data_IF_749479604544
#
_entry.id   IF_749479604544
#
_cell.length_a   1.000
_cell.length_b   1.000
_cell.length_c   1.000
_cell.angle_alpha   90.00
_cell.angle_beta   90.00
_cell.angle_gamma   90.00
#
_symmetry.space_group_name_H-M   'P 1'
#
loop_
_entity.id
_entity.type
_entity.pdbx_description
1 polymer ?
#
# COMPACT_ATOMS: atom_id res chain seq x y z
N UNK A 1 -27.14 3.19 -7.90
CA UNK A 1 -27.16 2.53 -7.02
C UNK A 1 -26.33 2.54 -6.93
N UNK A 2 -25.26 2.87 -5.71
CA UNK A 2 -23.63 3.21 -5.21
C UNK A 2 -23.32 1.58 -5.13
N UNK A 3 -22.20 1.94 -6.01
CA UNK A 3 -21.42 0.85 -5.76
C UNK A 3 -20.57 0.46 -4.49
N UNK A 4 -20.56 -1.04 -3.59
CA UNK A 4 -20.46 -1.50 -2.45
C UNK A 4 -19.15 -0.57 -1.87
N UNK A 5 -18.10 -0.02 -2.86
CA UNK A 5 -17.30 0.81 -2.49
C UNK A 5 -17.77 2.23 -2.10
N UNK A 6 -18.53 3.06 -3.29
CA UNK A 6 -18.94 4.15 -2.76
C UNK A 6 -19.60 4.66 -1.23
N UNK A 7 -20.30 3.46 -0.93
CA UNK A 7 -20.67 3.72 0.93
C UNK A 7 -19.91 3.56 1.41
N UNK A 8 -18.64 2.17 1.35
CA UNK A 8 -17.59 2.31 2.48
C UNK A 8 -16.75 3.80 2.47
N UNK A 9 -16.80 4.49 0.92
CA UNK A 9 -15.86 5.79 0.67
C UNK A 9 -16.45 6.68 1.57
N UNK A 10 -18.15 6.79 1.13
CA UNK A 10 -19.19 7.88 2.24
C UNK A 10 -18.82 7.52 3.24
N UNK A 11 -18.90 5.86 4.10
CA UNK A 11 -18.34 5.66 5.25
C UNK A 11 -17.49 6.20 6.01
N UNK A 12 -16.26 6.23 5.36
CA UNK A 12 -14.95 6.88 6.11
C UNK A 12 -15.05 8.16 6.02
N UNK A 13 -15.68 8.70 4.80
CA UNK A 13 -15.32 10.28 4.23
C UNK A 13 -16.57 11.13 5.37
N UNK A 14 -18.16 10.29 5.89
CA UNK A 14 -18.49 10.60 6.91
C UNK A 14 -18.08 10.43 8.38
N UNK A 15 -16.93 9.41 8.74
CA UNK A 15 -16.14 9.42 9.66
C UNK A 15 -15.43 10.37 9.67
N UNK A 16 -14.50 11.05 8.81
CA UNK A 16 -13.38 11.73 9.13
C UNK A 16 -14.32 13.37 8.88
N UNK A 17 -15.76 12.98 8.87
CA UNK A 17 -16.57 14.98 9.07
C UNK A 17 -16.69 14.79 10.15
N UNK A 18 -15.92 15.03 11.30
CA UNK A 18 -16.15 15.73 12.75
C UNK A 18 -15.22 17.24 12.42
N UNK A 19 -16.11 18.26 12.32
CA UNK A 19 -15.72 19.20 12.27
C UNK A 19 -13.91 19.64 12.26
N UNK A 20 -13.76 19.11 13.17
CA UNK A 20 -12.42 19.13 13.91
C UNK A 20 -11.21 19.01 12.55
N UNK A 21 -11.79 18.23 11.97
CA UNK A 21 -10.40 17.68 10.70
C UNK A 21 -10.38 18.41 9.29
N UNK A 22 -11.55 19.10 9.32
CA UNK A 22 -10.89 20.04 8.15
C UNK A 22 -10.41 21.32 8.46
N UNK A 23 -10.86 21.73 9.63
CA UNK A 23 -9.84 22.55 10.14
C UNK A 23 -7.95 22.48 10.57
N UNK A 24 -8.00 21.61 10.83
CA UNK A 24 -6.45 20.18 10.94
C UNK A 24 -5.92 20.23 9.03
N UNK A 25 -6.80 19.62 8.55
CA UNK A 25 -6.26 19.46 6.93
C UNK A 25 -5.78 20.95 6.68
N UNK A 26 -6.70 21.80 6.61
CA UNK A 26 -6.47 23.26 6.03
C UNK A 26 -5.14 24.03 7.27
N UNK A 27 -5.03 23.73 8.15
CA UNK A 27 -3.73 24.51 8.76
C UNK A 27 -2.50 23.55 8.48
N UNK A 28 -2.67 22.37 7.65
CA UNK A 28 -1.42 21.05 7.68
C UNK A 28 -1.19 22.12 6.07
N UNK A 29 -1.69 21.96 5.46
CA UNK A 29 -1.81 22.14 3.80
C UNK A 29 -0.94 23.80 3.67
N UNK A 30 -0.78 24.32 5.14
CA UNK A 30 -0.44 25.86 4.94
C UNK A 30 1.01 26.15 5.26
N UNK A 31 1.71 24.88 5.95
CA UNK A 31 2.80 25.17 6.49
C UNK A 31 3.97 24.23 5.44
N UNK A 32 4.70 25.44 4.76
CA UNK A 32 5.52 25.34 3.69
C UNK A 32 7.15 24.25 4.04
N UNK A 33 7.45 23.96 5.18
CA UNK A 33 8.37 23.34 5.33
C UNK A 33 8.50 22.23 6.37
N UNK A 34 7.84 21.95 7.19
CA UNK A 34 7.33 21.02 8.62
C UNK A 34 7.33 19.90 8.55
N UNK A 35 8.52 19.12 9.17
CA UNK A 35 8.76 17.68 9.50
C UNK A 35 6.86 17.40 10.10
N UNK A 36 6.70 18.33 11.15
CA UNK A 36 4.85 18.29 11.56
C UNK A 36 3.44 17.68 10.16
N UNK A 37 3.87 18.56 9.03
CA UNK A 37 2.94 18.28 8.14
C UNK A 37 3.52 16.73 7.20
N UNK A 38 4.76 15.92 7.13
CA UNK A 38 4.97 15.11 6.94
C UNK A 38 4.14 14.06 7.92
N UNK A 39 4.20 14.07 9.36
CA UNK A 39 3.82 13.31 9.92
C UNK A 39 2.63 13.23 10.10
N UNK A 40 1.88 14.10 9.77
CA UNK A 40 0.57 14.35 9.88
C UNK A 40 -0.17 13.96 8.51
N UNK A 41 0.54 13.69 7.42
CA UNK A 41 0.66 13.08 6.08
C UNK A 41 0.63 11.54 5.90
N UNK A 42 1.86 11.63 6.90
CA UNK A 42 1.69 9.49 6.89
C UNK A 42 1.11 9.00 7.68
N UNK A 43 0.30 9.87 9.17
CA UNK A 43 -0.90 9.60 10.31
C UNK A 43 -2.23 9.28 8.95
N UNK A 44 -2.38 10.26 8.38
CA UNK A 44 -3.31 10.25 7.61
C UNK A 44 -3.38 8.90 6.18
N UNK A 45 -2.24 8.74 5.69
CA UNK A 45 -2.29 7.84 4.91
C UNK A 45 -2.27 6.32 5.56
N UNK A 46 -1.67 5.87 6.58
CA UNK A 46 -2.22 4.64 7.76
C UNK A 46 -3.29 4.73 8.31
N UNK A 47 -4.16 5.65 8.84
CA UNK A 47 -5.65 5.24 9.17
C UNK A 47 -6.08 4.89 7.85
N UNK A 48 -6.48 5.29 6.75
CA UNK A 48 -7.01 5.11 5.46
C UNK A 48 -6.58 3.61 5.23
N UNK A 49 -5.40 3.36 5.37
CA UNK A 49 -4.75 2.39 5.17
C UNK A 49 -5.23 1.10 5.62
N UNK A 50 -5.31 1.44 7.09
CA UNK A 50 -6.14 0.32 8.28
C UNK A 50 -7.05 0.01 7.47
N UNK A 51 -8.40 1.28 7.58
CA UNK A 51 -9.77 0.79 6.76
C UNK A 51 -9.86 -0.06 5.79
N UNK A 52 -8.68 0.18 4.86
CA UNK A 52 -8.52 -0.46 3.62
C UNK A 52 -8.37 -1.80 4.02
N UNK A 53 -7.06 -1.85 4.88
CA UNK A 53 -7.06 -3.40 5.28
C UNK A 53 -7.95 -4.07 5.71
N UNK A 54 -8.61 -3.93 6.29
CA UNK A 54 -9.98 -4.27 7.16
C UNK A 54 -10.89 -5.24 6.47
N UNK A 55 -10.68 -4.09 5.30
CA UNK A 55 -11.96 -4.42 4.01
C UNK A 55 -11.32 -5.55 3.06
N UNK A 56 -10.28 -5.77 2.94
CA UNK A 56 -9.70 -6.59 2.12
C UNK A 56 -10.14 -8.26 2.07
N UNK A 57 -10.77 -8.42 2.79
CA UNK A 57 -11.18 -10.04 2.89
C UNK A 57 -12.47 -9.96 1.79
N UNK A 58 -12.96 -8.62 1.78
CA UNK A 58 -13.92 -8.73 0.52
C UNK A 58 -13.53 -8.36 -0.69
N UNK A 59 -12.80 -8.45 -1.27
CA UNK A 59 -12.16 -7.84 -1.91
C UNK A 59 -11.80 -9.18 -3.50
N UNK A 60 -11.17 -10.12 -3.03
CA UNK A 60 -11.60 -11.14 -3.88
C UNK A 60 -10.94 -12.44 -3.19
N UNK A 61 -11.88 -13.60 -3.00
CA UNK A 61 -11.57 -15.27 -2.28
C UNK A 61 -10.26 -15.69 -3.08
N UNK A 62 -8.80 -14.93 -3.74
CA UNK A 62 -7.88 -15.89 -4.18
C UNK A 62 -7.18 -16.01 -3.42
N UNK A 63 -5.93 -16.38 -3.31
CA UNK A 63 -4.63 -16.88 -2.57
C UNK A 63 -4.27 -15.41 -2.20
N UNK A 64 -3.88 -15.78 -0.65
CA UNK A 64 -3.04 -14.23 -0.02
C UNK A 64 -2.09 -13.65 -0.87
N UNK A 65 -1.11 -14.37 -1.18
CA UNK A 65 0.08 -14.25 -1.96
C UNK A 65 -0.11 -13.91 -3.84
N UNK A 66 -1.52 -13.74 -4.21
CA UNK A 66 -2.31 -12.86 -5.43
C UNK A 66 -2.49 -11.81 -4.92
N UNK A 67 -2.67 -11.24 -3.49
CA UNK A 67 -3.76 -10.38 -3.26
C UNK A 67 -2.46 -9.05 -2.63
N UNK A 68 -1.33 -9.51 -2.82
CA UNK A 68 -0.67 -8.60 -2.11
C UNK A 68 -0.43 -7.17 -3.20
N UNK A 69 -0.48 -7.37 -4.34
CA UNK A 69 -0.61 -6.07 -5.71
C UNK A 69 -1.50 -5.89 -5.79
N UNK A 70 -2.76 -6.52 -5.53
CA UNK A 70 -4.21 -5.80 -5.61
C UNK A 70 -4.40 -5.02 -4.44
N UNK A 71 -4.15 -5.71 -3.01
CA UNK A 71 -4.11 -4.11 -2.22
C UNK A 71 -3.60 -3.10 -2.26
N UNK A 72 -2.16 -2.82 -2.32
CA UNK A 72 -1.32 -2.01 -2.71
C UNK A 72 -1.77 -0.84 -4.07
N UNK A 73 -2.22 -1.34 -5.03
CA UNK A 73 -2.53 -1.14 -6.31
C UNK A 73 -4.34 -0.21 -5.85
N UNK A 74 -5.09 -1.37 -5.25
CA UNK A 74 -6.14 -0.55 -5.01
C UNK A 74 -6.38 0.63 -4.74
N UNK A 75 -5.42 0.45 -2.95
CA UNK A 75 -5.50 1.79 -2.19
C UNK A 75 -4.81 2.88 -2.87
N UNK A 76 -3.90 2.71 -3.60
CA UNK A 76 -3.41 3.54 -4.43
C UNK A 76 -4.56 4.35 -5.37
N UNK A 77 -5.74 3.35 -5.84
CA UNK A 77 -6.39 4.46 -6.72
C UNK A 77 -7.22 4.97 -5.86
N UNK A 78 -7.59 4.25 -4.89
CA UNK A 78 -9.05 5.28 -3.72
C UNK A 78 -8.13 6.16 -3.05
N UNK A 79 -6.80 5.78 -2.87
CA UNK A 79 -5.92 7.47 -2.34
C UNK A 79 -5.93 8.44 -3.33
N UNK A 80 -5.35 8.06 -4.81
CA UNK A 80 -5.37 9.15 -5.86
C UNK A 80 -6.84 9.80 -6.31
N UNK A 81 -7.66 8.85 -6.42
CA UNK A 81 -9.15 9.57 -6.04
C UNK A 81 -9.65 10.35 -5.32
N UNK A 82 -9.43 10.28 -4.21
CA UNK A 82 -9.94 10.79 -3.00
C UNK A 82 -9.26 11.73 -2.42
N UNK A 83 -7.94 11.74 -2.62
CA UNK A 83 -6.89 12.58 -1.99
C UNK A 83 -5.57 13.18 -2.84
N UNK A 84 -6.01 13.41 -4.20
CA UNK A 84 -5.23 14.11 -5.23
C UNK A 84 -5.94 15.49 -5.17
N UNK A 85 -5.88 16.22 -4.97
CA UNK A 85 -5.95 17.62 -4.40
C UNK A 85 -4.32 18.38 -5.49
N UNK A 86 -3.98 19.12 -6.17
CA UNK A 86 -3.21 19.81 -6.46
C UNK A 86 -2.70 20.47 -5.88
N UNK A 87 -3.06 20.87 -4.50
CA UNK A 87 -2.56 21.50 -3.51
C UNK A 87 -1.76 20.65 -2.84
N UNK A 88 -2.13 19.18 -2.25
CA UNK A 88 -1.62 17.91 -1.72
C UNK A 88 0.21 18.09 -2.05
N UNK A 89 0.93 17.99 -0.59
CA UNK A 89 2.06 18.22 -0.80
C UNK A 89 2.67 17.00 -1.34
N UNK A 90 3.93 17.10 -2.40
CA UNK A 90 4.82 16.02 -2.75
C UNK A 90 4.70 14.50 -2.13
N UNK A 91 5.04 14.65 -0.85
CA UNK A 91 5.28 13.66 -0.11
C UNK A 91 3.88 12.57 -0.04
N UNK A 92 2.77 13.72 -0.31
CA UNK A 92 1.18 11.98 0.01
C UNK A 92 1.38 11.60 -1.69
N UNK A 93 2.67 12.08 -2.59
CA UNK A 93 2.59 11.22 -4.05
C UNK A 93 3.05 9.52 -3.66
N UNK A 94 2.04 8.72 -3.84
CA UNK A 94 2.54 6.99 -3.43
C UNK A 94 2.48 6.45 -5.03
N UNK A 95 3.86 5.51 -4.76
CA UNK A 95 4.04 4.88 -5.87
C UNK A 95 4.17 3.93 -5.48
N UNK A 96 3.11 2.57 -6.35
CA UNK A 96 3.65 1.33 -6.62
C UNK A 96 4.67 0.77 -6.51
N UNK A 97 5.10 0.27 -6.00
CA UNK A 97 6.68 -0.57 -5.72
C UNK A 97 6.83 -1.90 -5.59
N UNK A 98 7.66 -2.35 -6.96
CA UNK A 98 7.64 -4.08 -6.92
C UNK A 98 9.38 -3.98 -6.77
N UNK A 99 9.41 -5.19 -5.66
CA UNK A 99 10.67 -5.63 -5.04
C UNK A 99 10.36 -6.89 -3.74
N UNK A 100 12.02 -6.90 -3.39
CA UNK A 100 12.20 -7.91 -2.49
C UNK A 100 11.56 -6.90 -1.25
N UNK A 101 11.25 -8.04 0.00
CA UNK A 101 10.84 -7.34 1.46
C UNK A 101 11.85 -8.61 1.96
N UNK A 102 12.96 -8.45 2.82
CA UNK A 102 13.94 -9.42 3.98
C UNK A 102 13.12 -9.08 5.30
N UNK A 103 12.84 -10.13 5.43
CA UNK A 103 12.02 -10.14 7.14
C UNK A 103 13.35 -11.09 8.17
N UNK A 104 13.69 -10.32 8.77
CA UNK A 104 14.80 -10.90 10.16
C UNK A 104 15.91 -11.58 9.03
N UNK A 105 16.54 -10.43 8.05
CA UNK A 105 17.38 -11.47 7.47
C UNK A 105 16.98 -12.38 6.04
N UNK A 106 16.03 -13.11 5.84
CA UNK A 106 15.40 -13.48 4.73
C UNK A 106 14.91 -12.88 3.96
N UNK A 107 15.59 -13.38 2.55
CA UNK A 107 14.77 -12.80 1.61
C UNK A 107 13.36 -13.26 1.11
N UNK A 108 12.23 -12.71 1.42
CA UNK A 108 11.04 -13.87 1.50
C UNK A 108 10.47 -14.51 -0.33
N UNK A 109 10.92 -13.09 -1.08
CA UNK A 109 10.20 -13.45 -2.68
C UNK A 109 11.84 -13.94 -3.80
N UNK A 110 13.12 -13.27 -3.19
CA UNK A 110 13.92 -13.50 -4.19
C UNK A 110 13.96 -12.92 -5.49
N UNK A 111 12.97 -11.77 -5.64
CA UNK A 111 13.11 -11.59 -7.12
C UNK A 111 14.09 -10.76 -7.50
N UNK A 112 14.27 -10.95 -8.91
CA UNK A 112 15.44 -9.96 -9.40
C UNK A 112 14.84 -8.77 -10.20
N UNK A 113 15.52 -8.47 -11.19
CA UNK A 113 15.33 -7.05 -12.47
C UNK A 113 14.96 -7.91 -13.61
N UNK A 114 15.32 -8.98 -13.57
CA UNK A 114 14.91 -10.40 -14.64
C UNK A 114 13.81 -10.86 -14.44
N UNK A 115 13.37 -11.43 -13.36
CA UNK A 115 12.41 -12.12 -13.01
C UNK A 115 11.21 -11.15 -13.13
N UNK A 116 11.36 -10.36 -13.06
CA UNK A 116 10.02 -9.16 -12.39
C UNK A 116 10.05 -8.77 -13.94
N UNK A 117 10.93 -8.18 -15.25
CA UNK A 117 10.75 -8.48 -17.13
C UNK A 117 9.82 -9.59 -16.94
N UNK A 118 10.55 -10.56 -16.42
CA UNK A 118 9.97 -12.27 -16.94
C UNK A 118 8.80 -12.13 -16.60
N UNK A 119 7.82 -11.88 -15.74
CA UNK A 119 6.54 -11.48 -15.04
C UNK A 119 5.30 -10.56 -15.89
N UNK A 120 6.16 -9.63 -15.80
CA UNK A 120 5.54 -8.62 -16.76
C UNK A 120 5.38 -9.19 -18.64
N UNK A 121 6.49 -9.55 -18.72
CA UNK A 121 6.49 -10.16 -20.54
C UNK A 121 5.17 -11.39 -20.46
N UNK A 122 5.30 -12.28 -19.53
CA UNK A 122 4.66 -13.01 -19.37
C UNK A 122 2.99 -12.65 -19.13
N UNK A 123 2.75 -11.75 -19.14
CA UNK A 123 1.54 -10.72 -18.81
C UNK A 123 0.14 -11.58 -17.70
N UNK A 124 -0.95 -11.76 -18.08
CA UNK A 124 -2.21 -12.49 -17.10
C UNK A 124 -2.10 -13.45 -17.14
N UNK A 125 -1.08 -14.32 -15.85
CA UNK A 125 -0.98 -16.21 -16.35
C UNK A 125 -1.73 -16.32 -14.23
N UNK A 126 -2.75 -16.37 -14.44
CA UNK A 126 -3.32 -16.29 -12.59
C UNK A 126 -3.49 -17.89 -12.11
N UNK A 127 -3.05 -18.52 -13.27
CA UNK A 127 -2.49 -20.35 -12.87
C UNK A 127 -0.98 -19.89 -12.32
N UNK A 128 0.01 -18.73 -12.07
CA UNK A 128 0.83 -19.38 -11.65
C UNK A 128 0.98 -18.03 -10.44
N UNK A 129 1.70 -18.52 -9.17
CA UNK A 129 2.29 -17.67 -8.46
C UNK A 129 3.83 -16.35 -8.89
N UNK A 130 2.52 -15.39 -8.53
CA UNK A 130 3.92 -13.71 -8.47
C UNK A 130 4.44 -14.05 -7.05
N UNK A 131 6.00 -14.12 -7.70
CA UNK A 131 7.47 -14.43 -6.85
C UNK A 131 8.06 -12.82 -6.87
N UNK A 132 6.91 -11.99 -6.69
CA UNK A 132 7.63 -10.66 -6.21
C UNK A 132 6.52 -9.84 -4.76
N UNK A 133 6.93 -9.17 -4.42
CA UNK A 133 6.12 -8.18 -3.69
C UNK A 133 6.00 -7.05 -3.91
N UNK A 134 4.78 -6.14 -3.69
CA UNK A 134 4.23 -4.96 -4.39
C UNK A 134 3.99 -4.01 -2.85
N UNK A 135 4.57 -2.68 -2.68
CA UNK A 135 4.05 -1.92 -1.72
C UNK A 135 4.55 -0.41 -2.35
N UNK A 136 3.68 0.19 -1.40
CA UNK A 136 3.43 1.91 -1.52
C UNK A 136 4.84 2.63 -1.15
N UNK A 137 5.85 3.35 -1.98
CA UNK A 137 6.37 4.29 -1.35
C UNK A 137 6.20 5.84 -2.13
N UNK A 138 6.46 6.67 -0.65
CA UNK A 138 6.29 7.84 -0.80
C UNK A 138 7.22 8.75 -1.28
N UNK A 139 7.73 9.98 -1.74
CA UNK A 139 8.33 10.85 -2.12
C UNK A 139 9.51 10.47 -0.89
N UNK A 140 9.45 10.42 0.00
CA UNK A 140 10.71 10.82 1.04
C UNK A 140 10.76 9.21 1.27
N UNK A 141 10.90 8.55 0.74
CA UNK A 141 11.08 7.19 0.38
C UNK A 141 10.36 6.08 2.02
N UNK A 142 9.26 6.72 2.42
CA UNK A 142 8.24 5.69 3.47
C UNK A 142 7.77 4.89 2.38
N UNK A 143 8.22 3.67 3.28
CA UNK A 143 6.94 2.73 2.70
C UNK A 143 5.80 2.61 3.40
N UNK A 144 4.50 2.09 2.97
CA UNK A 144 3.71 1.28 3.55
C UNK A 144 3.02 0.23 2.59
N UNK A 145 3.41 -0.28 3.75
CA UNK A 145 3.06 -2.38 3.11
C UNK A 145 1.71 -2.45 3.78
N UNK A 146 0.74 -2.68 2.89
CA UNK A 146 -0.43 -3.30 3.46
C UNK A 146 -0.48 -4.79 3.43
N UNK A 147 0.48 -5.63 2.72
CA UNK A 147 0.29 -6.76 3.14
C UNK A 147 1.46 -7.62 2.92
N UNK A 148 2.50 -7.40 3.71
CA UNK A 148 3.71 -8.09 3.93
C UNK A 148 3.25 -9.11 5.15
N UNK A 149 2.53 -8.70 6.14
CA UNK A 149 2.15 -9.53 7.13
C UNK A 149 1.40 -10.64 7.15
N UNK A 150 0.11 -10.61 6.60
CA UNK A 150 -0.71 -12.00 5.78
C UNK A 150 0.37 -12.68 4.92
N UNK A 151 1.15 -12.48 4.16
CA UNK A 151 1.89 -13.15 3.43
C UNK A 151 2.99 -13.82 3.86
N UNK A 152 3.48 -13.46 5.16
CA UNK A 152 4.46 -14.08 6.01
C UNK A 152 3.95 -15.00 6.86
N UNK A 153 2.62 -14.74 7.49
CA UNK A 153 1.45 -15.88 8.36
C UNK A 153 1.11 -16.80 7.00
N UNK A 154 1.18 -16.67 5.84
CA UNK A 154 0.85 -17.54 4.73
C UNK A 154 2.21 -19.05 4.22
N UNK A 155 3.15 -17.96 4.77
CA UNK A 155 4.20 -18.52 3.93
C UNK A 155 5.28 -19.02 5.47
N UNK A 156 4.18 -19.21 6.78
CA UNK A 156 4.86 -20.06 7.78
C UNK A 156 5.04 -19.13 8.80
N UNK A 157 5.46 -18.08 8.97
CA UNK A 157 6.72 -17.07 9.59
C UNK A 157 5.52 -16.96 11.20
N UNK A 158 5.74 -16.91 12.56
CA UNK A 158 5.08 -17.13 13.33
C UNK A 158 5.04 -15.47 13.81
N UNK A 159 4.55 -14.63 13.33
CA UNK A 159 3.97 -13.51 13.70
C UNK A 159 3.01 -13.61 14.45
N UNK A 160 3.30 -12.80 15.78
CA UNK A 160 1.66 -12.51 16.60
C UNK A 160 0.48 -12.29 16.08
N UNK A 161 -0.78 -12.36 16.65
CA UNK A 161 -1.75 -12.56 16.35
C UNK A 161 -2.14 -10.53 16.20
N UNK A 162 -1.12 -9.63 17.30
CA UNK A 162 -1.35 -8.33 17.19
C UNK A 162 -0.33 -7.59 16.54
N UNK A 163 0.15 -8.34 16.12
CA UNK A 163 0.80 -7.23 14.88
C UNK A 163 0.07 -6.50 13.97
N UNK A 164 0.42 -5.09 13.54
CA UNK A 164 0.21 -4.21 13.09
C UNK A 164 -0.02 -4.92 11.58
N UNK A 165 -1.17 -4.46 11.17
CA UNK A 165 -1.42 -5.17 9.65
C UNK A 165 -1.07 -4.65 8.47
N UNK A 166 -0.69 -3.26 8.90
CA UNK A 166 0.38 -2.37 8.18
C UNK A 166 1.79 -2.26 8.44
N UNK A 167 2.52 -2.08 7.91
CA UNK A 167 3.88 -2.00 7.59
C UNK A 167 4.15 -0.47 6.78
N UNK A 168 4.97 0.37 8.53
CA UNK A 168 5.31 1.82 7.93
C UNK A 168 6.84 1.88 8.17
N UNK A 169 8.00 1.90 7.16
CA UNK A 169 9.16 1.77 7.36
C UNK A 169 9.70 2.74 6.80
N UNK A 170 11.16 3.24 7.21
CA UNK A 170 12.06 4.27 6.56
C UNK A 170 13.43 2.91 6.88
N UNK A 171 14.34 3.93 5.66
CA UNK A 171 15.45 3.03 5.95
C UNK A 171 16.53 3.35 6.76
N UNK A 172 16.18 4.55 8.11
CA UNK A 172 16.60 4.60 8.98
C UNK A 172 16.62 3.92 10.09
N UNK A 173 14.98 3.49 10.08
CA UNK A 173 14.03 3.14 10.82
C UNK A 173 14.92 1.61 11.61
N UNK A 174 15.12 1.20 12.55
CA UNK A 174 15.55 -0.16 13.67
C UNK A 174 14.31 -1.15 13.29
N UNK A 175 14.49 -2.16 12.06
CA UNK A 175 13.06 -2.41 11.75
C UNK A 175 13.21 -4.35 11.50
N UNK A 176 13.02 -5.08 11.94
CA UNK A 176 13.01 -6.55 11.01
C UNK A 176 13.08 -6.18 10.09
N UNK A 177 11.76 -5.65 8.91
CA UNK A 177 12.35 -5.71 7.64
C UNK A 177 12.59 -4.92 6.85
N UNK A 178 13.30 -5.34 5.91
CA UNK A 178 14.27 -4.16 4.59
C UNK A 178 13.58 -4.47 3.41
N UNK A 179 13.88 -3.13 2.92
CA UNK A 179 12.58 -3.40 1.45
C UNK A 179 13.53 -3.02 0.40
N UNK A 180 13.69 -3.56 -0.37
CA UNK A 180 14.60 -3.91 -1.36
C UNK A 180 13.87 -3.43 -2.75
N UNK A 181 13.27 -2.00 -3.63
CA UNK A 181 13.10 -1.65 -4.23
C UNK A 181 13.78 -2.22 -5.85
N UNK A 182 12.87 -2.64 -6.89
CA UNK A 182 13.43 -3.69 -8.18
C UNK A 182 12.80 -2.92 -9.49
N UNK A 183 11.67 -2.14 -9.34
CA UNK A 183 10.82 -1.25 -9.78
C UNK A 183 9.53 -1.01 -9.60
N UNK A 184 9.26 0.88 -9.80
CA UNK A 184 8.48 1.72 -9.77
C UNK A 184 7.52 1.76 -10.62
N UNK A 185 6.19 0.93 -10.88
CA UNK A 185 4.97 1.20 -12.09
C UNK A 185 4.26 0.88 -11.38
N UNK A 186 3.38 2.06 -11.43
CA UNK A 186 2.30 2.33 -11.15
C UNK A 186 1.14 1.35 -11.64
N UNK A 187 1.15 1.01 -13.05
CA UNK A 187 0.21 0.08 -13.81
C UNK A 187 0.63 -1.59 -13.63
N UNK A 188 1.73 -1.79 -12.66
CA UNK A 188 2.47 -3.00 -12.91
C UNK A 188 0.56 -4.34 -12.70
N UNK A 189 -0.15 -3.85 -11.52
CA UNK A 189 -1.23 -4.79 -11.39
C UNK A 189 -2.02 -4.81 -13.18
N UNK A 190 -2.25 -4.25 -13.19
CA UNK A 190 -2.55 -3.91 -14.90
C UNK A 190 -2.23 -5.15 -15.92
N UNK A 191 -0.82 -4.82 -15.69
CA UNK A 191 0.39 -5.70 -16.86
C UNK A 191 -0.21 -7.09 -16.49
N UNK A 192 -0.03 -7.43 -15.01
CA UNK A 192 0.36 -8.99 -14.60
C UNK A 192 -0.69 -9.83 -13.77
N UNK A 193 -2.32 -8.74 -13.44
CA UNK A 193 -3.25 -9.51 -12.95
C UNK A 193 -4.89 -9.01 -14.07
N UNK A 194 -5.58 -9.90 -13.31
CA UNK A 194 -7.23 -9.40 -13.89
C UNK A 194 -7.60 -9.03 -13.00
N UNK A 195 -7.94 -7.33 -12.66
CA UNK A 195 -8.61 -6.55 -11.94
C UNK A 195 -10.09 -6.60 -12.58
N UNK A 196 -10.58 -7.01 -11.77
CA UNK A 196 -12.30 -6.87 -12.65
C UNK A 196 -12.49 -6.43 -11.35
N UNK A 197 -13.17 -4.93 -11.40
CA UNK A 197 -13.42 -3.67 -10.46
C UNK A 197 -14.99 -3.97 -10.87
#
# INVERSE_FOLDING_TARGET
MATTYEKMFLDVASNLNTSDNDTKIRQIVMSPDSEDLRLAMGQLIAEMAEYFIEGRNNMNPGCIAHQCHIVSHGFKLFFDQNCSEPSLPQFANLKLTVGNVFYKGENIYKATKRTVRDTIDDGRKLDRKLDVHVWLTASDMTVYDLSIIPTLRAKGHNIGSDASQLIVWRQEDKSDFIYKPLLVDDDFANKVDIISM
#
